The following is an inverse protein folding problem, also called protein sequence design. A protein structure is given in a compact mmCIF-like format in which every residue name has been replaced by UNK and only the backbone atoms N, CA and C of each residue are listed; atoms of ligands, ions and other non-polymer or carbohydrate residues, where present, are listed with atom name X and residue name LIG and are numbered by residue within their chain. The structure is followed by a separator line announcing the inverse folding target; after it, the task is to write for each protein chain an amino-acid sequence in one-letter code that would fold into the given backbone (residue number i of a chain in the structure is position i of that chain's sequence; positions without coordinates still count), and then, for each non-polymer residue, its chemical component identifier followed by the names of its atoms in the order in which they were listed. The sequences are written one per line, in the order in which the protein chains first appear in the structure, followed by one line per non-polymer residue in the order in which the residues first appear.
data_IF_796232293994
#
_entry.id   IF_796232293994
#
_cell.length_a   1.000
_cell.length_b   1.000
_cell.length_c   1.000
_cell.angle_alpha   90.00
_cell.angle_beta   90.00
_cell.angle_gamma   90.00
#
_symmetry.space_group_name_H-M   'P 1'
#
loop_
_entity.id
_entity.type
_entity.pdbx_description
1 polymer ?
#
# COMPACT_ATOMS: atom_id res chain seq x y z
N UNK A 1 -33.84 -41.61 -8.09
CA UNK A 1 -32.72 -41.46 -7.48
C UNK A 1 -33.25 -39.45 -6.65
N UNK A 2 -33.12 -40.12 -5.18
CA UNK A 2 -33.65 -39.97 -3.61
C UNK A 2 -33.16 -38.28 -3.60
N UNK A 3 -34.81 -38.31 -3.32
CA UNK A 3 -35.05 -36.33 -3.09
C UNK A 3 -33.94 -35.37 -2.43
N UNK A 4 -33.21 -36.42 -1.27
CA UNK A 4 -32.16 -35.97 -0.39
C UNK A 4 -30.73 -35.58 -0.76
N UNK A 5 -30.28 -36.30 -1.97
CA UNK A 5 -29.36 -36.26 -3.32
C UNK A 5 -29.41 -34.18 -3.70
N UNK A 6 -30.68 -34.06 -4.15
CA UNK A 6 -30.99 -32.76 -4.56
C UNK A 6 -31.12 -31.70 -3.41
N UNK A 7 -31.63 -31.75 -2.71
CA UNK A 7 -31.79 -30.95 -1.08
C UNK A 7 -30.36 -30.36 -0.55
N UNK A 8 -29.96 -31.47 -0.91
CA UNK A 8 -28.07 -31.08 -0.32
C UNK A 8 -27.23 -30.60 -1.47
N UNK A 9 -27.88 -31.04 -2.61
CA UNK A 9 -26.70 -29.74 -3.63
C UNK A 9 -27.32 -28.35 -3.77
N UNK A 10 -28.90 -28.49 -3.57
CA UNK A 10 -29.30 -27.12 -2.94
C UNK A 10 -28.44 -26.01 -2.31
N UNK A 11 -28.63 -26.36 -1.24
CA UNK A 11 -28.64 -26.07 0.61
C UNK A 11 -26.49 -25.64 -0.23
N UNK A 12 -25.70 -26.24 -0.70
CA UNK A 12 -24.39 -26.48 -0.87
C UNK A 12 -24.54 -25.04 -2.51
N UNK A 13 -25.25 -24.89 -3.18
CA UNK A 13 -25.52 -23.77 -4.00
C UNK A 13 -26.20 -22.59 -3.78
N UNK A 14 -27.06 -22.79 -2.53
CA UNK A 14 -27.32 -21.30 -1.84
C UNK A 14 -26.25 -21.16 -1.43
N UNK A 15 -25.60 -21.45 -0.35
CA UNK A 15 -24.65 -21.05 0.28
C UNK A 15 -23.83 -20.20 -0.53
N UNK A 16 -23.24 -21.05 -1.40
CA UNK A 16 -21.98 -20.74 -2.01
C UNK A 16 -22.41 -19.44 -2.85
N UNK A 17 -23.28 -18.69 -3.35
CA UNK A 17 -23.98 -18.05 -4.19
C UNK A 17 -24.36 -16.69 -3.35
N UNK A 18 -24.85 -16.95 -1.65
CA UNK A 18 -24.81 -16.06 -0.67
C UNK A 18 -23.61 -15.16 -0.32
N UNK A 19 -22.46 -16.10 -0.72
CA UNK A 19 -21.04 -15.52 -0.53
C UNK A 19 -20.55 -15.05 -1.14
N UNK A 20 -20.93 -15.24 -2.79
CA UNK A 20 -20.48 -14.95 -3.75
C UNK A 20 -20.81 -13.27 -3.84
N UNK A 21 -22.12 -13.29 -3.37
CA UNK A 21 -22.62 -11.52 -3.71
C UNK A 21 -22.76 -10.84 -2.36
N UNK A 22 -21.70 -10.73 -1.53
CA UNK A 22 -21.24 -10.26 -0.29
C UNK A 22 -19.91 -9.80 -0.39
N UNK A 23 -19.15 -9.41 -1.56
CA UNK A 23 -17.85 -8.79 -2.14
C UNK A 23 -18.51 -8.09 -3.01
N UNK A 24 -19.31 -6.52 -3.03
CA UNK A 24 -18.43 -5.85 -4.00
C UNK A 24 -17.60 -5.11 -3.96
N UNK A 25 -16.94 -4.96 -4.70
CA UNK A 25 -15.61 -4.30 -4.87
C UNK A 25 -15.90 -3.00 -4.61
N UNK A 26 -15.76 -2.51 -3.16
CA UNK A 26 -15.46 -1.12 -2.79
C UNK A 26 -14.33 -0.64 -3.31
N UNK A 27 -14.67 0.89 -3.92
CA UNK A 27 -13.64 1.29 -5.06
C UNK A 27 -12.42 1.67 -4.51
N UNK A 28 -12.16 1.41 -3.28
CA UNK A 28 -10.74 1.23 -2.91
C UNK A 28 -10.31 -0.14 -2.09
N UNK A 29 -9.16 -0.33 -1.70
CA UNK A 29 -9.20 -1.39 -0.58
C UNK A 29 -8.70 -1.09 0.36
N UNK A 30 -9.31 -2.60 1.07
CA UNK A 30 -9.39 -2.66 2.76
C UNK A 30 -7.74 -2.25 3.85
N UNK A 31 -6.46 -2.40 3.25
CA UNK A 31 -5.50 -2.04 3.40
C UNK A 31 -4.69 -0.88 3.29
N UNK A 32 -3.93 -0.34 3.65
CA UNK A 32 -2.75 0.41 2.99
C UNK A 32 -1.60 -0.21 2.26
N UNK A 33 -1.43 -1.42 2.37
CA UNK A 33 -0.36 -1.55 1.61
C UNK A 33 -0.24 -2.10 0.31
N UNK A 34 1.18 -1.67 -0.25
CA UNK A 34 1.40 -2.24 -1.38
C UNK A 34 3.16 -2.67 -1.65
N UNK A 35 3.00 -2.87 -2.87
CA UNK A 35 4.36 -3.08 -3.58
C UNK A 35 4.96 -2.17 -4.44
N UNK A 36 6.41 -2.37 -3.90
CA UNK A 36 6.98 -1.29 -4.60
C UNK A 36 8.48 -2.22 -5.23
N UNK A 37 8.19 -2.23 -6.74
CA UNK A 37 9.65 -2.87 -7.38
C UNK A 37 10.50 -1.72 -7.74
N UNK A 38 11.66 -1.81 -7.42
CA UNK A 38 12.67 -1.22 -7.94
C UNK A 38 13.75 -1.95 -9.01
N UNK A 39 13.80 -1.38 -10.00
CA UNK A 39 14.90 -1.97 -11.17
C UNK A 39 15.48 -0.85 -11.41
N UNK A 40 16.45 -1.54 -11.67
CA UNK A 40 17.98 -0.67 -12.07
C UNK A 40 17.98 -1.46 -13.50
N UNK A 41 17.90 0.02 -14.53
CA UNK A 41 17.63 -0.64 -16.05
C UNK A 41 18.97 -1.08 -16.70
N UNK A 42 19.88 -0.34 -16.56
CA UNK A 42 21.23 -0.70 -16.78
C UNK A 42 21.88 -2.19 -16.36
N UNK A 43 21.58 -2.63 -15.05
CA UNK A 43 22.23 -4.03 -14.40
C UNK A 43 21.01 -5.00 -14.49
N UNK A 44 19.64 -4.96 -14.85
CA UNK A 44 18.46 -5.85 -14.45
C UNK A 44 18.35 -5.95 -13.31
N UNK A 45 19.01 -5.64 -12.26
CA UNK A 45 18.83 -5.82 -10.49
C UNK A 45 17.74 -5.24 -10.26
N UNK A 46 16.92 -6.30 -9.37
CA UNK A 46 15.50 -5.61 -9.05
C UNK A 46 15.61 -6.07 -7.09
N UNK A 47 15.11 -4.88 -7.16
CA UNK A 47 14.75 -5.25 -5.35
C UNK A 47 12.74 -5.07 -5.21
N UNK A 48 12.16 -6.02 -4.24
CA UNK A 48 11.00 -5.92 -4.02
C UNK A 48 10.56 -5.43 -2.56
N UNK A 49 10.29 -3.98 -2.95
CA UNK A 49 9.58 -3.58 -0.87
C UNK A 49 8.65 -3.29 -0.59
N UNK A 50 8.05 -3.15 0.35
CA UNK A 50 6.94 -3.03 1.14
C UNK A 50 6.76 -1.71 1.19
N UNK A 51 5.31 -0.51 0.83
CA UNK A 51 5.07 0.84 1.15
C UNK A 51 3.54 0.67 1.50
N UNK A 52 3.50 1.85 2.04
CA UNK A 52 1.64 1.91 2.32
C UNK A 52 1.64 3.28 1.44
N UNK A 53 0.48 3.23 1.02
CA UNK A 53 -0.22 4.23 0.03
C UNK A 53 -1.53 4.85 0.59
N UNK A 54 -1.42 6.06 0.69
CA UNK A 54 -2.06 6.99 0.85
C UNK A 54 -3.73 6.78 0.51
N UNK A 55 -3.93 7.02 -0.69
CA UNK A 55 -5.05 7.09 -1.48
C UNK A 55 -5.69 5.73 -1.43
N UNK A 56 -5.59 4.36 -0.88
CA UNK A 56 -5.55 3.13 -0.97
C UNK A 56 -7.61 3.27 -1.00
N UNK A 57 -8.21 3.82 0.00
CA UNK A 57 -9.79 3.83 -0.02
C UNK A 57 -10.18 4.67 -1.22
N UNK A 58 -9.99 5.33 -2.21
CA UNK A 58 -10.27 6.37 -3.03
C UNK A 58 -9.54 6.14 -4.38
N UNK A 59 -8.31 5.41 -4.68
CA UNK A 59 -7.75 5.61 -5.57
C UNK A 59 -7.54 3.91 -5.87
N UNK A 60 -7.81 3.76 -7.30
CA UNK A 60 -6.84 1.88 -7.32
C UNK A 60 -5.24 2.34 -7.76
N UNK A 61 -4.60 0.94 -7.67
CA UNK A 61 -3.36 1.32 -8.11
C UNK A 61 -3.18 -0.31 -8.65
N UNK A 62 -2.42 -0.15 -9.49
CA UNK A 62 -2.01 -0.94 -10.87
C UNK A 62 -2.46 -2.74 -9.68
N UNK A 63 -2.58 -3.84 -10.52
CA UNK A 63 -2.74 -5.38 -10.28
C UNK A 63 -1.39 -5.71 -9.77
N UNK A 64 -0.39 -5.19 -10.82
CA UNK A 64 0.94 -5.91 -11.10
C UNK A 64 1.94 -5.26 -11.62
N UNK A 65 3.17 -5.94 -11.34
CA UNK A 65 4.15 -5.15 -11.55
C UNK A 65 4.37 -5.05 -13.45
N UNK A 66 3.92 -5.49 -14.39
CA UNK A 66 3.58 -5.66 -15.53
C UNK A 66 2.44 -4.52 -16.28
N UNK A 67 1.74 -4.28 -15.35
CA UNK A 67 1.08 -3.17 -16.17
C UNK A 67 0.79 -1.91 -14.89
N UNK A 68 2.07 -1.86 -13.83
CA UNK A 68 1.96 -0.44 -13.30
C UNK A 68 2.56 0.42 -14.17
N UNK A 69 2.33 1.49 -13.93
CA UNK A 69 3.22 2.64 -14.53
C UNK A 69 5.02 2.93 -13.67
N UNK A 70 5.54 2.55 -14.74
CA UNK A 70 7.27 2.88 -14.68
C UNK A 70 7.47 4.68 -13.99
N UNK A 71 7.52 4.75 -13.08
CA UNK A 71 8.36 6.37 -12.86
C UNK A 71 10.01 6.63 -12.25
N UNK A 72 10.40 7.32 -12.76
CA UNK A 72 11.70 7.67 -12.21
C UNK A 72 11.91 8.21 -11.39
N UNK A 73 13.07 7.51 -10.39
CA UNK A 73 13.50 8.63 -9.00
C UNK A 73 14.32 9.85 -9.38
N UNK A 74 13.89 10.69 -8.82
CA UNK A 74 14.30 12.14 -8.64
C UNK A 74 14.47 12.92 -7.22
N UNK A 75 15.43 13.33 -7.18
CA UNK A 75 16.01 13.79 -5.49
C UNK A 75 15.24 15.31 -5.53
N UNK A 76 14.99 16.02 -4.39
CA UNK A 76 14.53 17.09 -4.15
C UNK A 76 15.74 18.23 -4.89
N UNK A 77 15.31 19.18 -5.58
CA UNK A 77 16.16 20.00 -6.20
C UNK A 77 17.56 19.54 -6.76
N UNK A 78 17.26 18.42 -7.63
CA UNK A 78 17.98 17.23 -8.48
C UNK A 78 19.33 17.19 -7.63
N UNK A 79 19.68 17.17 -6.29
CA UNK A 79 20.30 17.06 -5.18
C UNK A 79 20.22 15.70 -4.96
N UNK A 80 21.54 14.94 -5.56
CA UNK A 80 21.18 13.29 -4.92
C UNK A 80 21.41 13.23 -3.54
N UNK A 81 20.14 12.26 -2.99
CA UNK A 81 20.09 12.14 -1.59
C UNK A 81 19.73 13.48 -0.46
N UNK A 82 19.25 14.34 -1.29
CA UNK A 82 18.17 15.67 -0.62
C UNK A 82 16.90 15.22 -0.85
N UNK A 83 16.50 15.21 0.40
CA UNK A 83 15.06 14.33 1.27
C UNK A 83 14.66 15.54 2.09
N UNK A 84 15.19 16.37 2.15
CA UNK A 84 14.07 17.76 3.30
C UNK A 84 14.16 18.72 2.37
N UNK A 85 12.60 19.10 2.62
CA UNK A 85 11.86 20.31 1.61
C UNK A 85 12.52 21.46 1.75
N UNK A 86 13.39 21.69 3.04
CA UNK A 86 14.12 23.43 2.99
C UNK A 86 15.42 22.63 2.99
N UNK A 87 15.95 23.77 2.50
CA UNK A 87 15.69 25.33 1.82
C UNK A 87 15.08 24.64 0.47
N UNK A 88 13.59 25.57 0.34
CA UNK A 88 12.94 25.88 -0.95
C UNK A 88 13.60 26.01 -2.30
N UNK A 89 13.50 25.43 -3.29
CA UNK A 89 14.24 25.91 -4.79
C UNK A 89 14.54 27.37 -4.99
N UNK A 90 15.70 28.17 -5.10
CA UNK A 90 15.87 29.52 -5.37
C UNK A 90 16.02 29.61 -6.77
N UNK A 91 16.03 30.48 -7.11
CA UNK A 91 16.81 31.10 -8.57
C UNK A 91 16.17 30.27 -9.20
N UNK A 92 17.51 29.59 -10.44
CA UNK A 92 16.93 28.74 -11.07
C UNK A 92 16.88 27.41 -10.70
N UNK A 93 16.55 27.12 -9.68
CA UNK A 93 15.97 26.42 -9.21
C UNK A 93 14.39 25.69 -9.63
N UNK A 94 13.67 26.94 -9.08
CA UNK A 94 12.33 27.52 -9.79
C UNK A 94 11.90 26.85 -10.87
N UNK A 95 12.69 26.52 -11.53
CA UNK A 95 12.26 26.41 -12.95
C UNK A 95 12.19 24.53 -13.17
N UNK A 96 12.64 24.00 -12.25
CA UNK A 96 12.96 22.21 -12.13
C UNK A 96 11.78 21.80 -11.79
N UNK A 97 11.67 20.91 -12.89
CA UNK A 97 10.02 19.58 -13.09
C UNK A 97 10.60 18.07 -12.91
N UNK A 98 9.37 17.88 -12.19
CA UNK A 98 9.31 16.53 -11.63
C UNK A 98 8.95 15.40 -12.69
N UNK A 99 7.95 15.60 -13.82
CA UNK A 99 7.27 14.93 -14.14
C UNK A 99 8.21 13.44 -14.60
N UNK A 100 6.68 12.36 -14.47
CA UNK A 100 7.04 11.36 -14.66
C UNK A 100 8.31 10.54 -13.95
N UNK A 101 8.41 11.25 -12.72
CA UNK A 101 9.37 10.79 -11.58
C UNK A 101 8.77 10.90 -10.27
N UNK A 102 8.86 9.82 -9.17
CA UNK A 102 9.06 9.85 -8.18
C UNK A 102 10.50 10.85 -6.85
N UNK A 103 9.53 11.59 -6.03
CA UNK A 103 10.42 12.27 -5.55
C UNK A 103 10.13 12.47 -3.92
N UNK A 104 11.47 11.51 -3.18
CA UNK A 104 11.57 10.83 -2.07
C UNK A 104 12.00 12.33 -1.00
N UNK A 105 10.60 12.28 0.38
CA UNK A 105 10.75 13.31 0.87
C UNK A 105 10.74 12.56 2.73
N UNK A 106 11.45 13.55 3.35
CA UNK A 106 11.46 13.11 5.18
C UNK A 106 10.02 13.75 5.12
N UNK A 107 9.32 12.61 5.67
CA UNK A 107 8.24 12.65 6.50
C UNK A 107 8.10 13.81 7.59
N UNK A 108 8.73 13.81 8.15
CA UNK A 108 9.04 14.83 9.41
C UNK A 108 9.89 16.09 8.96
N UNK A 109 9.48 17.28 9.16
CA UNK A 109 10.36 18.31 8.81
C UNK A 109 11.35 18.54 10.29
N UNK A 110 12.24 18.25 10.03
CA UNK A 110 12.98 18.62 11.80
C UNK A 110 13.25 20.25 11.80
N UNK A 111 13.54 20.69 12.95
CA UNK A 111 13.39 22.04 13.09
C UNK A 111 15.27 22.30 12.53
N UNK A 112 15.85 23.13 11.49
CA UNK A 112 16.90 23.22 10.95
C UNK A 112 17.78 24.75 11.87
N UNK A 113 16.22 25.65 12.66
CA UNK A 113 16.46 26.75 12.35
C UNK A 113 16.37 28.15 11.73
N UNK A 114 16.00 27.29 10.70
CA UNK A 114 15.41 28.67 9.33
C UNK A 114 14.29 28.69 9.26
N UNK A 115 14.19 29.93 8.51
CA UNK A 115 12.39 30.26 8.33
C UNK A 115 12.06 29.77 7.77
N UNK A 116 12.22 28.78 7.15
CA UNK A 116 11.53 27.86 6.07
C UNK A 116 11.03 26.82 7.12
N UNK A 117 11.63 26.00 8.23
CA UNK A 117 10.97 24.92 9.14
C UNK A 117 10.11 25.55 10.16
N UNK A 118 10.69 26.56 10.31
CA UNK A 118 9.70 27.15 11.77
C UNK A 118 8.06 27.18 11.23
N UNK A 119 7.84 27.44 10.54
CA UNK A 119 6.37 27.54 10.18
C UNK A 119 5.71 26.15 10.36
N UNK A 120 6.63 24.99 10.09
CA UNK A 120 6.09 23.41 10.20
C UNK A 120 5.95 23.08 11.69
N UNK A 121 6.66 23.72 13.06
CA UNK A 121 7.25 23.32 14.00
C UNK A 121 6.33 24.33 15.26
N UNK A 122 6.23 25.39 14.90
CA UNK A 122 5.63 26.55 15.75
C UNK A 122 4.11 26.13 15.63
N UNK A 123 3.14 25.50 16.14
CA UNK A 123 1.81 25.59 16.64
C UNK A 123 1.37 24.42 16.53
N UNK A 124 -0.10 24.49 16.96
CA UNK A 124 -0.91 22.77 17.58
C UNK A 124 -0.68 21.82 16.05
N UNK A 125 -1.24 23.01 14.91
CA UNK A 125 -1.65 22.41 14.01
C UNK A 125 -0.50 22.32 12.49
N UNK A 126 1.37 22.43 13.18
CA UNK A 126 2.03 22.66 12.25
C UNK A 126 2.60 21.58 11.67
N UNK A 127 2.46 20.64 12.13
CA UNK A 127 2.52 18.73 12.14
C UNK A 127 1.63 18.70 10.29
N UNK A 128 0.50 19.12 10.63
CA UNK A 128 -0.70 18.44 9.60
C UNK A 128 -0.55 19.69 8.25
N UNK A 129 -0.30 20.82 8.50
CA UNK A 129 0.38 21.67 7.70
C UNK A 129 1.78 21.42 6.67
N UNK A 130 2.39 20.54 7.25
CA UNK A 130 3.80 20.78 6.84
C UNK A 130 3.53 19.38 5.93
N UNK A 131 3.05 18.20 6.11
CA UNK A 131 2.79 16.85 5.30
C UNK A 131 2.03 17.74 3.49
N UNK A 132 1.05 18.24 4.38
CA UNK A 132 -0.23 18.49 3.12
C UNK A 132 0.99 19.68 2.17
N UNK A 133 1.35 20.80 2.40
CA UNK A 133 2.67 21.33 2.33
C UNK A 133 3.62 20.94 1.39
N UNK A 134 4.30 19.75 1.66
CA UNK A 134 5.47 19.10 1.17
C UNK A 134 4.63 18.40 0.01
N UNK A 135 3.52 17.84 -0.08
CA UNK A 135 2.75 17.43 -1.28
C UNK A 135 2.04 18.23 -2.35
N UNK A 136 1.83 19.51 -1.92
CA UNK A 136 1.25 20.43 -2.38
C UNK A 136 2.47 21.11 -3.46
N UNK A 137 3.88 21.40 -2.98
CA UNK A 137 5.40 21.72 -3.24
C UNK A 137 5.57 20.25 -4.68
N UNK A 138 5.14 19.08 -4.21
CA UNK A 138 5.65 18.33 -5.31
C UNK A 138 4.96 18.28 -6.20
N UNK A 139 3.44 18.16 -6.01
CA UNK A 139 2.26 18.67 -7.30
C UNK A 139 2.59 19.63 -7.80
N UNK A 140 3.30 20.89 -7.44
CA UNK A 140 3.71 22.37 -8.19
C UNK A 140 4.44 22.08 -9.34
N UNK A 141 5.94 21.41 -8.80
CA UNK A 141 6.55 21.15 -9.70
C UNK A 141 6.71 19.58 -10.46
N UNK A 142 5.68 19.23 -10.60
CA UNK A 142 4.83 18.20 -11.93
C UNK A 142 5.14 16.59 -11.28
N UNK A 143 5.51 16.41 -10.08
CA UNK A 143 6.06 14.82 -9.00
C UNK A 143 4.85 14.15 -10.02
N UNK A 144 4.88 13.31 -10.11
CA UNK A 144 4.10 11.89 -10.26
C UNK A 144 3.77 11.09 -9.02
N UNK A 145 4.50 11.08 -8.59
CA UNK A 145 4.51 10.04 -7.17
C UNK A 145 5.46 10.79 -5.69
N UNK A 146 5.02 10.88 -4.66
CA UNK A 146 5.71 10.98 -3.33
C UNK A 146 6.17 9.73 -2.93
N UNK A 147 7.04 10.20 -2.43
CA UNK A 147 7.57 9.07 -1.13
C UNK A 147 8.08 9.95 -0.12
N UNK A 148 7.01 9.41 0.77
CA UNK A 148 7.32 9.85 2.27
C UNK A 148 8.42 9.10 3.01
N UNK A 149 9.26 9.42 3.44
CA UNK A 149 10.28 8.23 4.48
C UNK A 149 10.24 8.63 5.62
N UNK A 150 9.93 7.47 6.31
CA UNK A 150 9.77 7.82 7.47
C UNK A 150 11.30 6.89 8.53
N UNK A 151 11.20 7.11 9.73
CA UNK A 151 12.26 6.56 10.69
C UNK A 151 11.52 5.51 11.47
N UNK A 152 12.42 4.88 11.37
CA UNK A 152 12.13 3.38 12.63
C UNK A 152 12.44 4.05 13.93
N UNK A 153 11.82 3.48 14.75
CA UNK A 153 11.35 3.75 16.37
C UNK A 153 10.88 5.05 17.05
N UNK A 154 10.91 6.06 16.01
CA UNK A 154 10.56 6.98 16.38
C UNK A 154 9.33 6.95 16.96
N UNK A 155 7.91 6.65 15.88
CA UNK A 155 6.59 6.28 16.08
C UNK A 155 6.20 5.60 15.29
N UNK A 156 6.28 4.10 15.45
CA UNK A 156 6.13 2.76 14.79
C UNK A 156 4.51 2.63 14.38
N UNK A 157 3.67 3.49 15.14
CA UNK A 157 2.03 3.27 15.06
C UNK A 157 1.72 4.33 13.61
N UNK A 158 2.48 4.64 12.96
CA UNK A 158 2.11 5.36 11.48
C UNK A 158 2.10 4.43 10.47
N UNK A 159 3.02 3.04 10.38
CA UNK A 159 2.43 1.56 9.34
C UNK A 159 1.10 0.84 9.64
N UNK A 160 0.60 1.32 10.72
CA UNK A 160 -0.79 0.38 11.85
C UNK A 160 -1.87 1.45 11.01
N UNK A 161 -2.22 1.15 9.42
CA UNK A 161 -3.61 1.95 9.59
C UNK A 161 -3.82 3.12 9.33
N UNK A 162 -3.22 4.17 9.73
CA UNK A 162 -3.19 5.49 10.19
C UNK A 162 -3.06 6.43 8.86
N UNK A 163 -4.55 6.07 8.63
CA UNK A 163 -4.42 7.22 7.22
C UNK A 163 -4.41 8.72 7.70
N UNK A 164 -3.74 9.29 6.87
CA UNK A 164 -3.41 10.65 7.87
C UNK A 164 -5.32 11.62 7.51
N UNK A 165 -5.77 11.51 8.49
CA UNK A 165 -6.88 12.49 8.19
C UNK A 165 -6.91 14.15 8.14
N UNK A 166 -5.59 14.31 8.01
CA UNK A 166 -5.46 15.74 7.49
C UNK A 166 -5.22 15.54 5.83
N UNK A 167 -4.91 14.90 5.23
CA UNK A 167 -4.79 15.09 3.81
C UNK A 167 -5.98 14.70 2.94
N UNK A 168 -6.06 15.61 2.32
CA UNK A 168 -7.32 14.97 1.35
C UNK A 168 -7.13 14.20 0.06
N UNK A 169 -7.40 13.08 0.71
CA UNK A 169 -7.03 12.10 -0.43
C UNK A 169 -7.18 12.23 -2.19
N UNK A 170 -8.30 12.74 -2.48
CA UNK A 170 -8.64 13.37 -3.29
C UNK A 170 -8.28 14.16 -4.20
N UNK A 171 -7.25 15.34 -3.77
CA UNK A 171 -6.85 16.10 -4.35
C UNK A 171 -5.43 16.08 -4.86
N UNK A 172 -4.68 15.07 -3.99
CA UNK A 172 -3.18 14.97 -3.88
C UNK A 172 -2.39 14.15 -4.50
N UNK A 173 -1.36 14.72 -5.29
CA UNK A 173 -0.51 13.59 -6.00
C UNK A 173 -0.47 11.34 -5.46
N UNK A 174 -0.06 10.92 -5.83
CA UNK A 174 0.17 9.51 -5.35
C UNK A 174 1.15 9.71 -4.22
N UNK A 175 1.03 8.78 -3.34
CA UNK A 175 1.84 9.20 -1.80
C UNK A 175 1.90 7.77 -1.29
N UNK A 176 3.25 7.82 -1.21
CA UNK A 176 3.56 6.42 -0.67
C UNK A 176 4.47 5.99 0.65
N UNK A 177 4.10 5.81 1.78
CA UNK A 177 5.16 5.94 2.88
C UNK A 177 5.97 4.51 2.86
N UNK A 178 7.22 4.73 3.22
CA UNK A 178 8.35 3.77 2.86
C UNK A 178 9.54 4.04 4.14
N UNK A 179 9.82 3.17 5.04
CA UNK A 179 11.12 3.64 5.96
C UNK A 179 12.10 3.80 5.43
N UNK A 180 12.93 4.63 5.96
CA UNK A 180 13.90 5.61 5.23
C UNK A 180 15.17 4.58 5.26
N UNK A 181 15.42 3.22 6.00
CA UNK A 181 16.50 2.29 6.02
C UNK A 181 15.94 1.49 4.56
N UNK A 182 15.05 1.04 4.39
CA UNK A 182 15.23 0.38 3.47
C UNK A 182 14.89 0.95 2.11
N UNK A 183 14.67 2.13 2.11
CA UNK A 183 14.41 3.66 0.68
C UNK A 183 16.36 3.30 0.59
N UNK A 184 17.14 3.67 2.14
CA UNK A 184 18.36 3.90 1.36
C UNK A 184 19.40 2.33 1.22
N UNK A 185 19.22 1.70 2.08
CA UNK A 185 20.16 0.44 1.66
C UNK A 185 19.42 -0.83 0.75
N UNK A 186 18.35 -0.82 0.17
CA UNK A 186 16.93 -1.82 -0.56
C UNK A 186 17.81 -0.92 -1.73
N UNK A 187 17.12 0.33 -2.09
CA UNK A 187 16.19 1.09 -3.57
C UNK A 187 17.71 1.64 -3.78
N UNK A 188 18.29 2.40 -2.70
CA UNK A 188 19.80 3.12 -3.43
C UNK A 188 20.93 1.95 -3.45
N UNK A 189 21.00 0.61 -2.63
CA UNK A 189 22.08 0.33 -3.17
C UNK A 189 21.97 -0.58 -4.31
N UNK A 190 21.10 -0.64 -5.50
CA UNK A 190 20.77 -0.66 -6.89
C UNK A 190 21.68 -0.19 -7.48
N UNK A 191 22.18 1.20 -7.29
CA UNK A 191 22.62 2.15 -8.02
C UNK A 191 23.84 2.24 -7.28
N UNK A 192 25.25 2.41 -8.53
CA UNK A 192 26.54 2.48 -7.97
C UNK A 192 27.24 4.00 -8.36
N UNK A 193 27.04 4.85 -7.03
CA UNK A 193 27.20 6.05 -7.31
C UNK A 193 25.91 7.26 -7.13
N UNK A 194 26.24 8.47 -8.02
CA UNK A 194 24.98 9.37 -7.52
C UNK A 194 24.05 9.54 -8.33
N UNK A 195 24.12 8.16 -9.59
CA UNK A 195 23.24 8.74 -10.67
C UNK A 195 22.13 7.98 -10.28
N UNK A 196 21.26 8.28 -10.67
CA UNK A 196 19.63 7.81 -10.19
C UNK A 196 18.43 7.30 -11.34
N UNK A 197 19.40 8.05 -12.28
CA UNK A 197 18.56 7.84 -13.59
C UNK A 197 18.01 6.83 -13.95
N UNK A 198 18.92 5.80 -13.93
CA UNK A 198 18.86 4.00 -14.37
C UNK A 198 17.47 3.42 -12.86
N UNK A 199 17.06 4.17 -12.13
CA UNK A 199 16.28 3.46 -11.45
C UNK A 199 14.73 3.90 -11.96
N UNK A 200 13.73 2.49 -12.19
CA UNK A 200 12.64 2.76 -12.32
C UNK A 200 12.29 2.32 -11.24
N UNK A 201 10.73 3.10 -10.59
CA UNK A 201 9.83 2.58 -9.69
C UNK A 201 8.58 2.42 -10.16
N UNK A 202 7.85 0.92 -9.71
CA UNK A 202 6.98 0.19 -10.11
C UNK A 202 5.67 0.21 -8.78
N UNK A 203 5.00 1.01 -8.72
CA UNK A 203 4.08 0.51 -7.42
C UNK A 203 3.08 0.20 -7.72
N UNK A 204 3.05 -1.40 -7.56
CA UNK A 204 1.39 -2.07 -7.66
C UNK A 204 1.10 -2.76 -6.51
N UNK A 205 -0.38 -3.37 -6.39
CA UNK A 205 -1.19 -4.14 -5.38
C UNK A 205 -1.49 -5.27 -6.05
N UNK A 206 -1.24 -7.04 -5.53
CA UNK A 206 -1.78 -8.01 -6.36
C UNK A 206 -3.53 -7.52 -5.63
N UNK A 207 -4.51 -8.02 -6.53
CA UNK A 207 -5.80 -8.05 -6.28
C UNK A 207 -6.35 -8.70 -4.96
N UNK A 208 -6.64 -8.27 -4.34
CA UNK A 208 -7.33 -9.33 -2.92
C UNK A 208 -8.37 -10.87 -3.57
N UNK A 209 -7.40 -11.88 -3.59
CA UNK A 209 -7.80 -12.93 -4.43
C UNK A 209 -9.50 -12.98 -3.65
N UNK A 210 -10.32 -13.79 -4.48
CA UNK A 210 -11.40 -13.21 -3.90
C UNK A 210 -11.95 -13.95 -2.77
N UNK A 211 -11.23 -15.56 -2.47
CA UNK A 211 -11.26 -16.16 -1.41
C UNK A 211 -10.16 -16.98 -1.00
N UNK A 212 -9.84 -16.32 0.16
CA UNK A 212 -8.88 -16.68 1.14
C UNK A 212 -8.74 -18.57 1.37
N UNK A 213 -7.75 -18.82 1.16
CA UNK A 213 -7.94 -20.55 0.82
C UNK A 213 -7.78 -20.93 2.24
N UNK A 214 -7.31 -20.34 3.70
CA UNK A 214 -7.96 -20.35 4.59
C UNK A 214 -9.26 -20.32 5.12
N UNK A 215 -9.85 -19.61 4.41
CA UNK A 215 -11.37 -19.14 4.75
C UNK A 215 -12.25 -20.80 4.09
N UNK A 216 -11.57 -20.74 3.14
CA UNK A 216 -12.06 -22.18 2.29
C UNK A 216 -11.53 -23.75 3.07
N UNK A 217 -10.14 -23.54 3.52
CA UNK A 217 -10.32 -24.93 4.68
C UNK A 217 -11.25 -24.91 5.75
N UNK A 218 -11.06 -23.50 6.49
CA UNK A 218 -11.98 -23.35 7.34
C UNK A 218 -13.53 -24.00 7.42
N UNK A 219 -14.04 -23.73 5.65
CA UNK A 219 -15.21 -24.09 4.81
C UNK A 219 -15.64 -25.63 4.96
N UNK A 220 -14.65 -26.11 4.75
CA UNK A 220 -14.46 -27.43 4.44
C UNK A 220 -14.36 -27.81 5.50
N UNK A 221 -13.86 -27.91 6.52
CA UNK A 221 -13.38 -28.68 8.09
C UNK A 221 -15.33 -28.22 8.70
N UNK A 222 -15.81 -26.89 8.79
CA UNK A 222 -17.11 -27.19 9.27
C UNK A 222 -17.94 -27.91 8.29
N UNK A 223 -18.11 -27.85 7.25
CA UNK A 223 -19.20 -28.92 6.19
C UNK A 223 -18.79 -30.26 7.02
N UNK A 224 -17.29 -30.88 6.81
CA UNK A 224 -17.42 -32.04 7.25
C UNK A 224 -17.11 -32.32 8.70
N UNK A 225 -16.88 -31.51 9.87
CA UNK A 225 -17.82 -31.45 10.78
C UNK A 225 -19.20 -32.19 11.44
N UNK A 226 -20.05 -31.02 10.26
CA UNK A 226 -21.58 -30.74 10.56
C UNK A 226 -21.80 -32.07 10.47
N UNK A 227 -21.16 -32.64 9.15
CA UNK A 227 -21.89 -33.84 8.08
C UNK A 227 -21.25 -35.03 8.46
N UNK A 228 -20.12 -35.31 8.96
CA UNK A 228 -20.17 -36.38 10.11
C UNK A 228 -20.23 -37.09 11.47
N UNK A 229 -20.60 -35.47 11.96
CA UNK A 229 -21.38 -36.01 13.23
C UNK A 229 -23.13 -35.95 13.06
N UNK A 230 -23.44 -35.53 12.01
CA UNK A 230 -24.95 -36.11 11.37
C UNK A 230 -25.03 -37.39 10.94
N UNK A 231 -24.37 -38.09 10.24
CA UNK A 231 -23.98 -39.50 9.43
C UNK A 231 -24.01 -39.80 11.22
N UNK A 232 -22.92 -40.03 11.90
CA UNK A 232 -22.71 -40.58 12.98
C UNK A 232 -24.13 -40.29 13.98
N UNK A 233 -24.58 -39.55 14.24
CA UNK A 233 -25.92 -39.54 14.94
C UNK A 233 -26.91 -40.46 14.39
N UNK A 234 -27.31 -40.51 13.04
CA UNK A 234 -28.41 -41.33 12.14
C UNK A 234 -27.81 -42.74 12.22
N UNK A 235 -26.53 -42.71 12.16
CA UNK A 235 -26.04 -44.63 12.49
C UNK A 235 -26.36 -44.99 13.92
N UNK A 236 -26.10 -44.02 14.79
CA UNK A 236 -26.50 -44.38 16.54
C UNK A 236 -27.74 -44.69 16.82
N UNK A 237 -28.80 -43.44 16.37
CA UNK A 237 -30.12 -43.44 16.37
C UNK A 237 -31.02 -44.83 15.24
N UNK A 238 -30.32 -45.41 14.35
CA UNK A 238 -30.61 -46.63 13.84
C UNK A 238 -30.23 -47.51 14.19
N UNK A 239 -29.15 -47.65 15.15
CA UNK A 239 -28.60 -48.81 16.28
C UNK A 239 -29.04 -48.88 17.63
N UNK A 240 -30.25 -47.91 17.87
CA UNK A 240 -30.84 -48.02 18.59
C UNK A 240 -32.16 -48.95 18.71
N UNK A 241 -32.25 -49.87 18.60
CA UNK A 241 -33.12 -50.90 19.06
C UNK A 241 -32.13 -51.99 19.28
N UNK A 242 -32.64 -52.31 20.61
CA UNK A 242 -31.61 -53.95 21.26
C UNK A 242 -30.94 -53.53 21.96
N UNK A 243 -30.78 -52.88 23.39
CA UNK A 243 -30.47 -53.18 24.62
C UNK A 243 -31.42 -52.92 25.45
#
# INVERSE_FOLDING_TARGET
MSSHKFCLILFLFLDLNLFVEAHEPTEGYDTSFVYLLATNVDTNEEVNVCANYLQFRFQGIAPDAESANPVGLSFWRHLFNETRLCPEPSGSEKLLLYNGTAVPLLYRIKDDGTNCTRRFIQGGSAFNNATRYQLEQLKRYGADNAILLVEKGKHDHLFSNSFDSYVNASDVIQTFFLYTDVFQNEILGLVKGSDVSSLQLRFHRPNPYPIALSMTLMWLLAVGCVTGGGVWALIRCRCGFDL
#
